data_IF_567215930425
#
_entry.id   IF_567215930425
#
_cell.length_a   1.000
_cell.length_b   1.000
_cell.length_c   1.000
_cell.angle_alpha   90.00
_cell.angle_beta   90.00
_cell.angle_gamma   90.00
#
_symmetry.space_group_name_H-M   'P 1'
#
loop_
_entity.id
_entity.type
_entity.pdbx_description
1 polymer ?
#
# COMPACT_ATOMS: atom_id res chain seq x y z
N UNK A 1 -9.95 -39.93 15.50
CA UNK A 1 -9.15 -37.97 15.91
C UNK A 1 -8.77 -37.59 14.65
N UNK A 2 -9.38 -36.60 14.59
CA UNK A 2 -8.87 -35.28 13.38
C UNK A 2 -7.69 -34.80 13.43
N UNK A 3 -6.55 -34.68 13.14
CA UNK A 3 -5.10 -34.35 13.04
C UNK A 3 -5.53 -33.21 12.79
N UNK A 4 -5.33 -31.73 13.85
CA UNK A 4 -5.34 -30.17 13.61
C UNK A 4 -4.12 -29.90 13.04
N UNK A 5 -4.11 -29.43 12.04
CA UNK A 5 -3.25 -28.59 10.91
C UNK A 5 -3.07 -27.76 11.85
N UNK A 6 -1.26 -27.40 12.20
CA UNK A 6 -1.06 -26.44 12.93
C UNK A 6 -0.79 -25.37 11.50
N UNK A 7 -1.72 -24.24 11.70
CA UNK A 7 -1.65 -23.04 10.82
C UNK A 7 -0.12 -22.55 11.05
N UNK A 8 0.24 -22.12 10.15
CA UNK A 8 1.51 -21.31 9.98
C UNK A 8 1.17 -19.64 10.50
N UNK A 9 2.03 -19.52 11.64
CA UNK A 9 1.00 -18.13 12.18
C UNK A 9 1.28 -17.17 10.85
N UNK A 10 0.46 -16.00 10.91
CA UNK A 10 0.78 -14.77 10.12
C UNK A 10 1.95 -14.12 10.23
N UNK A 11 2.66 -13.79 9.13
CA UNK A 11 4.13 -13.00 9.30
C UNK A 11 3.78 -12.01 10.48
N UNK A 12 4.71 -12.74 11.41
CA UNK A 12 4.74 -11.53 12.36
C UNK A 12 5.20 -10.23 11.62
N UNK A 13 4.62 -8.86 12.84
CA UNK A 13 5.09 -7.39 12.61
C UNK A 13 6.56 -7.15 12.37
N UNK A 14 7.41 -8.20 12.70
CA UNK A 14 8.73 -8.37 12.74
C UNK A 14 9.12 -8.64 11.30
N UNK A 15 8.49 -9.70 10.67
CA UNK A 15 8.49 -10.09 8.87
C UNK A 15 8.44 -8.89 8.31
N UNK A 16 7.27 -8.79 8.00
CA UNK A 16 6.77 -7.19 7.50
C UNK A 16 7.42 -6.40 7.62
N UNK A 17 8.27 -6.02 8.50
CA UNK A 17 9.16 -4.95 8.87
C UNK A 17 10.40 -4.62 8.17
N UNK A 18 10.84 -6.41 8.33
CA UNK A 18 12.32 -6.55 7.71
C UNK A 18 12.24 -6.56 6.03
N UNK A 19 10.70 -6.63 5.73
CA UNK A 19 10.34 -6.91 3.96
C UNK A 19 10.42 -5.13 3.66
N UNK A 20 9.90 -4.22 4.39
CA UNK A 20 9.46 -2.99 3.77
C UNK A 20 10.98 -2.38 3.78
N UNK A 21 11.58 -2.54 5.26
CA UNK A 21 13.36 -2.18 5.12
C UNK A 21 14.04 -2.23 4.10
N UNK A 22 13.78 -3.48 3.49
CA UNK A 22 14.50 -3.92 2.57
C UNK A 22 14.01 -3.37 1.01
N UNK A 23 12.52 -2.91 1.16
CA UNK A 23 12.24 -2.49 -0.39
C UNK A 23 12.47 -0.84 -0.09
N UNK A 24 13.10 -0.69 1.02
CA UNK A 24 13.34 1.07 0.99
C UNK A 24 14.20 1.76 -0.01
N UNK A 25 15.42 1.34 -0.34
CA UNK A 25 15.97 1.65 -1.40
C UNK A 25 16.05 1.41 -2.59
N UNK A 26 15.04 0.30 -3.15
CA UNK A 26 14.34 0.43 -4.54
C UNK A 26 12.73 1.42 -4.92
N UNK A 27 12.47 2.00 -3.14
CA UNK A 27 11.36 2.72 -3.63
C UNK A 27 11.63 3.77 -3.56
N UNK A 28 13.11 4.36 -2.76
CA UNK A 28 13.75 5.21 -3.16
C UNK A 28 14.00 5.78 -4.76
N UNK A 29 15.29 4.54 -5.02
CA UNK A 29 15.82 5.06 -6.71
C UNK A 29 14.29 5.07 -7.57
N UNK A 30 13.32 4.26 -7.41
CA UNK A 30 12.11 4.60 -8.28
C UNK A 30 10.85 5.01 -7.97
N UNK A 31 11.07 5.74 -6.96
CA UNK A 31 10.40 6.58 -6.65
C UNK A 31 9.23 7.85 -7.49
N UNK A 32 9.51 8.22 -8.29
CA UNK A 32 9.06 8.72 -9.47
C UNK A 32 8.05 7.99 -10.37
N UNK A 33 8.41 6.65 -10.19
CA UNK A 33 7.88 6.11 -11.23
C UNK A 33 6.72 4.94 -10.37
N UNK A 34 6.94 4.69 -9.10
CA UNK A 34 6.17 4.07 -7.92
C UNK A 34 5.31 5.33 -7.82
N UNK A 35 5.26 6.54 -7.50
CA UNK A 35 4.14 7.40 -6.53
C UNK A 35 3.42 7.72 -8.28
N UNK A 36 4.08 8.01 -9.58
CA UNK A 36 3.16 8.30 -10.60
C UNK A 36 2.18 6.97 -10.68
N UNK A 37 2.66 5.94 -10.69
CA UNK A 37 1.96 4.35 -10.65
C UNK A 37 0.54 4.31 -9.55
N UNK A 38 1.18 4.52 -7.89
CA UNK A 38 0.73 4.51 -6.66
C UNK A 38 -0.48 5.77 -6.94
N UNK A 39 -0.16 6.82 -7.07
CA UNK A 39 -0.67 8.00 -6.97
C UNK A 39 -2.20 8.49 -7.82
N UNK A 40 -2.34 7.39 -9.05
CA UNK A 40 -3.36 7.69 -9.01
C UNK A 40 -4.32 7.35 -8.72
N UNK A 41 -4.66 7.23 -7.49
CA UNK A 41 -6.02 6.79 -6.48
C UNK A 41 -6.01 8.11 -5.77
N UNK A 42 -4.80 9.04 -5.23
CA UNK A 42 -4.97 10.19 -4.74
C UNK A 42 -6.01 11.35 -5.19
N UNK A 43 -6.37 11.86 -6.10
CA UNK A 43 -7.86 12.20 -6.69
C UNK A 43 -8.99 12.08 -5.88
N UNK A 44 -9.20 10.57 -6.05
CA UNK A 44 -10.43 10.26 -5.48
C UNK A 44 -10.23 10.15 -4.04
N UNK A 45 -9.36 9.56 -3.34
CA UNK A 45 -8.99 9.34 -1.64
C UNK A 45 -9.17 11.41 -1.55
N UNK A 46 -8.79 12.23 -1.91
CA UNK A 46 -8.78 13.49 -1.21
C UNK A 46 -9.99 13.76 -1.93
N UNK A 47 -10.48 13.62 -2.86
CA UNK A 47 -11.88 13.85 -2.99
C UNK A 47 -12.68 13.43 -1.39
N UNK A 48 -12.10 11.95 -1.29
CA UNK A 48 -13.44 11.06 -0.39
C UNK A 48 -12.85 11.66 0.90
N UNK A 49 -11.99 12.24 0.96
CA UNK A 49 -11.85 12.87 2.55
C UNK A 49 -12.42 14.12 2.76
N UNK A 50 -12.62 14.82 1.93
CA UNK A 50 -13.53 16.30 2.17
C UNK A 50 -12.42 17.01 2.79
N UNK A 51 -11.35 17.53 2.62
CA UNK A 51 -10.32 18.22 2.97
C UNK A 51 -10.50 19.93 3.09
N UNK A 52 -10.16 19.92 4.53
CA UNK A 52 -9.78 21.41 4.66
C UNK A 52 -8.70 22.25 5.35
N UNK A 53 -8.81 23.52 5.39
CA UNK A 53 -7.25 23.86 5.82
C UNK A 53 -7.24 23.72 6.99
N UNK A 54 -6.14 23.68 7.86
CA UNK A 54 -6.29 23.73 9.39
C UNK A 54 -6.76 22.20 10.14
N UNK A 55 -7.40 21.07 9.01
CA UNK A 55 -7.38 19.71 9.52
C UNK A 55 -6.16 19.33 9.97
N UNK A 56 -6.31 18.38 11.53
CA UNK A 56 -5.62 16.80 11.27
C UNK A 56 -5.54 15.91 10.92
N UNK A 57 -4.82 15.10 10.07
CA UNK A 57 -5.21 14.02 9.04
C UNK A 57 -3.88 13.50 9.52
N UNK A 58 -4.27 11.77 9.83
CA UNK A 58 -3.61 10.56 10.30
C UNK A 58 -3.23 10.02 8.50
N UNK A 59 -1.93 9.64 8.40
CA UNK A 59 -1.91 8.69 7.28
C UNK A 59 -1.14 7.23 7.92
N UNK A 60 -2.08 6.44 7.99
CA UNK A 60 -1.70 4.69 8.33
C UNK A 60 -1.02 3.88 7.42
N UNK A 61 0.34 3.77 7.27
CA UNK A 61 1.19 2.78 6.68
C UNK A 61 1.94 4.05 5.75
N UNK A 62 2.07 5.33 6.05
CA UNK A 62 2.52 6.32 5.22
C UNK A 62 4.29 5.84 4.21
N UNK A 63 4.88 5.06 4.58
CA UNK A 63 5.86 4.69 3.57
C UNK A 63 6.88 5.58 3.33
N UNK A 64 7.15 6.30 2.48
CA UNK A 64 7.85 7.29 1.86
C UNK A 64 7.30 8.77 2.12
N UNK A 65 6.33 8.81 2.52
CA UNK A 65 5.86 9.82 2.59
C UNK A 65 4.15 10.37 1.63
N UNK A 66 3.90 9.03 1.05
CA UNK A 66 2.97 9.58 0.12
C UNK A 66 1.56 8.96 0.16
N UNK A 67 0.27 9.68 0.74
CA UNK A 67 -0.17 10.58 0.33
C UNK A 67 0.20 11.92 1.88
N UNK A 68 0.45 11.65 2.68
CA UNK A 68 1.23 12.30 4.27
C UNK A 68 1.62 13.83 3.69
N UNK A 69 2.47 13.48 2.55
CA UNK A 69 3.07 15.37 1.65
C UNK A 69 1.99 15.98 1.13
N UNK A 70 1.32 15.48 0.28
CA UNK A 70 0.16 16.22 -0.26
C UNK A 70 -0.57 16.63 0.63
N UNK A 71 -0.65 16.12 1.65
CA UNK A 71 -2.31 15.86 2.31
C UNK A 71 -1.67 17.22 3.52
N UNK A 72 -0.45 17.40 3.67
CA UNK A 72 0.33 18.26 4.37
C UNK A 72 0.66 19.71 3.89
N UNK A 73 0.49 19.80 2.60
CA UNK A 73 0.41 21.02 1.82
C UNK A 73 -0.97 21.46 1.51
N UNK A 74 -2.06 20.27 1.21
CA UNK A 74 -3.07 20.87 0.78
C UNK A 74 -4.03 21.27 2.29
N UNK A 75 -3.68 20.99 4.02
CA UNK A 75 -4.28 21.69 5.04
C UNK A 75 -3.49 22.40 5.49
N UNK A 76 -2.43 23.24 4.20
CA UNK A 76 -1.70 24.16 5.16
C UNK A 76 -0.82 24.30 6.54
N UNK A 77 -0.60 25.58 6.88
CA UNK A 77 0.52 25.88 7.94
C UNK A 77 -0.56 25.37 9.41
N UNK A 78 -1.54 25.46 9.50
CA UNK A 78 -2.26 25.80 10.72
C UNK A 78 -2.73 24.03 10.60
N UNK A 79 -2.59 23.61 9.29
CA UNK A 79 -3.21 21.80 10.09
C UNK A 79 -1.80 21.12 10.55
N UNK A 80 -2.41 19.71 10.50
CA UNK A 80 -0.94 18.76 10.81
C UNK A 80 -1.30 17.25 10.54
N UNK A 81 -0.32 16.87 10.05
CA UNK A 81 -0.50 15.62 9.48
C UNK A 81 0.43 14.97 10.23
N UNK A 82 0.00 13.43 10.88
CA UNK A 82 1.39 12.35 11.40
C UNK A 82 1.04 10.81 10.17
N UNK A 83 1.83 10.86 9.84
CA UNK A 83 2.46 9.89 9.02
C UNK A 83 2.84 8.71 10.14
N UNK A 84 2.66 6.99 9.69
CA UNK A 84 2.94 6.47 10.66
C UNK A 84 3.07 5.12 9.85
N UNK A 85 4.29 4.48 9.90
CA UNK A 85 4.96 3.21 9.23
C UNK A 85 5.23 2.15 10.04
N UNK A 86 5.93 0.81 9.97
CA UNK A 86 6.43 0.20 10.79
C UNK A 86 7.67 0.02 10.38
N UNK A 87 7.94 0.47 9.23
CA UNK A 87 9.62 0.41 8.34
C UNK A 87 10.06 1.77 8.37
N UNK A 88 11.29 1.98 9.83
CA UNK A 88 11.86 2.86 9.75
C UNK A 88 12.85 3.87 8.60
N UNK A 89 13.13 2.64 7.86
CA UNK A 89 13.70 2.91 6.78
C UNK A 89 12.91 4.06 5.24
N UNK A 90 12.01 3.10 5.45
CA UNK A 90 10.54 4.23 4.91
C UNK A 90 10.51 5.42 5.66
N UNK A 91 10.01 5.72 6.64
CA UNK A 91 9.99 6.81 7.14
C UNK A 91 11.47 7.90 7.20
N UNK A 92 12.65 7.14 7.06
CA UNK A 92 13.91 8.27 6.91
C UNK A 92 13.46 8.81 5.21
N UNK A 93 13.08 8.32 4.16
CA UNK A 93 13.26 8.75 3.06
C UNK A 93 11.54 10.00 3.13
N UNK A 94 10.76 9.60 4.20
CA UNK A 94 9.69 10.60 3.94
C UNK A 94 10.06 11.58 4.89
N UNK A 95 10.97 11.80 5.89
CA UNK A 95 11.20 12.87 6.59
C UNK A 95 11.96 13.56 5.69
N UNK A 96 13.12 13.10 4.69
CA UNK A 96 13.97 13.76 3.58
C UNK A 96 13.06 14.63 2.63
N UNK A 97 12.27 14.05 1.95
CA UNK A 97 11.22 14.71 1.44
C UNK A 97 10.63 15.99 1.72
N UNK A 98 10.33 15.33 2.69
CA UNK A 98 9.37 16.66 3.83
C UNK A 98 10.29 18.13 3.98
N UNK A 99 11.39 17.35 4.69
CA UNK A 99 12.76 18.78 4.34
C UNK A 99 12.32 19.69 2.99
N UNK A 100 13.31 18.51 1.74
CA UNK A 100 13.34 19.16 0.26
C UNK A 100 11.71 19.96 0.47
N UNK A 101 10.74 19.37 0.76
CA UNK A 101 9.44 20.44 0.29
C UNK A 101 9.44 21.33 1.40
N UNK A 102 10.17 21.64 2.30
CA UNK A 102 10.20 22.42 3.57
C UNK A 102 9.05 22.39 4.13
N UNK A 103 8.34 21.23 4.29
CA UNK A 103 7.17 20.83 5.26
C UNK A 103 7.12 21.03 6.84
N UNK A 104 6.89 21.32 7.37
CA UNK A 104 7.07 22.05 9.33
C UNK A 104 5.82 21.51 9.74
N UNK A 105 4.61 21.04 9.01
CA UNK A 105 3.15 20.68 9.63
C UNK A 105 3.16 18.97 9.44
N UNK A 106 3.71 18.32 8.99
CA UNK A 106 4.04 16.88 8.69
C UNK A 106 5.26 16.29 9.64
N UNK A 107 4.50 15.21 10.44
CA UNK A 107 5.22 14.67 11.47
C UNK A 107 5.48 13.00 11.15
N UNK A 108 6.40 12.08 10.96
CA UNK A 108 6.31 10.68 10.66
C UNK A 108 6.88 9.94 11.70
N UNK A 109 6.22 9.23 12.61
CA UNK A 109 6.37 8.46 13.49
C UNK A 109 6.54 6.54 13.45
N UNK A 110 7.29 5.99 14.00
CA UNK A 110 7.55 4.26 13.44
C UNK A 110 5.99 3.75 14.63
N UNK A 111 5.55 3.03 13.79
CA UNK A 111 3.90 2.43 14.48
C UNK A 111 3.68 0.92 14.28
N UNK A 112 3.17 0.26 14.69
CA UNK A 112 2.73 -1.15 13.92
C UNK A 112 0.89 -0.82 13.99
N UNK A 113 0.43 -1.06 12.42
CA UNK A 113 -0.83 -0.52 12.46
C UNK A 113 -1.67 -1.87 13.11
N UNK A 114 -1.23 -2.89 13.67
CA UNK A 114 -1.79 -3.81 14.50
C UNK A 114 -2.51 -3.35 15.90
N UNK A 115 -1.00 -2.77 16.64
CA UNK A 115 -1.04 -2.05 17.76
C UNK A 115 -0.81 -0.46 18.02
N UNK A 116 -1.17 -0.31 16.89
CA UNK A 116 -0.56 1.39 17.02
C UNK A 116 -2.54 2.24 17.72
N UNK A 117 -2.01 3.17 18.56
CA UNK A 117 -3.33 4.06 19.45
C UNK A 117 -2.37 5.60 19.33
N UNK A 118 -3.29 6.15 18.37
CA UNK A 118 -2.71 7.48 18.74
C UNK A 118 -2.84 8.39 19.84
N UNK A 119 -1.75 8.55 20.73
CA UNK A 119 -1.86 9.65 21.63
C UNK A 119 -2.36 11.29 21.34
N UNK A 120 -3.03 11.69 21.90
CA UNK A 120 -3.43 12.92 21.41
C UNK A 120 -4.90 13.43 21.27
N UNK A 121 -4.92 14.37 20.57
CA UNK A 121 -6.57 15.13 20.39
C UNK A 121 -6.58 14.54 18.44
N UNK A 122 -7.68 13.68 18.74
CA UNK A 122 -7.83 13.45 17.46
C UNK A 122 -8.33 14.25 16.23
N UNK A 123 -8.31 13.24 15.16
CA UNK A 123 -7.97 13.58 13.81
C UNK A 123 -9.47 14.04 13.32
N UNK A 124 -9.40 14.63 12.60
CA UNK A 124 -10.74 15.19 11.56
C UNK A 124 -10.64 14.08 10.24
N UNK A 125 -9.44 13.99 9.81
CA UNK A 125 -9.64 12.80 8.69
C UNK A 125 -7.97 11.92 8.97
N UNK A 126 -8.28 10.70 8.28
CA UNK A 126 -7.17 9.51 8.60
C UNK A 126 -7.59 8.96 6.89
N UNK A 127 -6.34 8.82 6.59
CA UNK A 127 -6.20 7.91 5.24
C UNK A 127 -5.07 6.55 5.20
N UNK A 128 -5.47 5.30 4.80
CA UNK A 128 -4.84 4.41 4.68
C UNK A 128 -4.57 4.29 3.17
N UNK A 129 -3.52 4.24 2.23
CA UNK A 129 -3.28 3.92 0.84
C UNK A 129 -2.63 2.77 0.95
N UNK A 130 -3.02 1.85 -0.02
CA UNK A 130 -1.99 0.34 -0.14
C UNK A 130 -1.76 -0.05 1.40
N UNK A 131 -2.28 -0.02 2.40
CA UNK A 131 -1.43 -0.46 3.40
C UNK A 131 -2.38 -1.28 3.95
N UNK A 132 -3.76 -1.20 4.27
CA UNK A 132 -4.61 -2.02 5.29
C UNK A 132 -4.69 -3.55 4.68
N UNK A 133 -4.49 -3.73 3.21
CA UNK A 133 -4.44 -5.46 3.50
C UNK A 133 -2.76 -6.19 4.22
N UNK A 134 -2.59 -5.20 4.76
CA UNK A 134 -1.01 -5.85 5.29
C UNK A 134 -1.60 -6.37 6.97
N UNK A 135 -2.45 -5.56 7.46
CA UNK A 135 -2.63 -6.03 9.01
C UNK A 135 -3.04 -7.27 9.14
N UNK A 136 -2.89 -7.69 10.14
CA UNK A 136 -3.52 -8.92 10.98
C UNK A 136 -5.11 -8.85 11.11
N UNK A 137 -5.15 -8.22 11.36
CA UNK A 137 -6.98 -7.88 11.67
C UNK A 137 -7.21 -6.38 11.27
N UNK A 138 -7.95 -6.53 9.81
CA UNK A 138 -8.40 -5.54 9.21
C UNK A 138 -9.19 -4.44 10.22
N UNK A 139 -10.08 -5.36 10.48
CA UNK A 139 -11.50 -4.72 11.42
C UNK A 139 -11.00 -4.14 12.60
N UNK A 140 -10.30 -4.91 13.76
CA UNK A 140 -9.61 -3.74 14.88
C UNK A 140 -8.33 -3.18 14.06
N UNK A 141 -8.00 -3.02 13.43
CA UNK A 141 -7.21 -1.99 12.72
C UNK A 141 -8.50 -0.62 12.07
N UNK A 142 -9.35 -1.10 11.60
CA UNK A 142 -10.45 -0.01 11.12
C UNK A 142 -11.41 0.54 12.21
N UNK A 143 -11.78 -0.22 13.80
CA UNK A 143 -12.32 0.24 14.61
C UNK A 143 -10.84 0.80 15.72
N UNK A 144 -9.83 1.23 15.82
CA UNK A 144 -8.85 1.51 16.18
C UNK A 144 -8.92 3.30 15.38
N UNK A 145 -8.56 3.26 14.02
CA UNK A 145 -8.51 4.35 13.36
C UNK A 145 -10.31 4.94 13.56
N UNK A 146 -11.42 4.97 13.83
CA UNK A 146 -12.73 5.32 13.68
C UNK A 146 -12.52 5.59 15.59
N UNK A 147 -12.39 5.39 16.14
CA UNK A 147 -11.79 5.84 17.47
C UNK A 147 -10.85 7.08 17.95
N UNK A 148 -10.19 7.48 16.69
CA UNK A 148 -9.34 8.20 16.99
C UNK A 148 -9.58 9.32 16.01
N UNK A 149 -10.59 9.24 15.70
CA UNK A 149 -11.06 10.54 14.54
C UNK A 149 -12.05 11.20 15.62
N UNK A 150 -12.43 12.37 15.38
CA UNK A 150 -13.56 13.30 15.60
C UNK A 150 -14.71 12.67 15.21
N UNK A 151 -15.91 13.14 16.10
CA UNK A 151 -17.40 12.89 15.44
C UNK A 151 -17.24 13.38 14.28
N UNK A 152 -17.94 12.79 13.50
CA UNK A 152 -18.76 13.18 11.93
C UNK A 152 -16.75 13.16 11.29
N UNK A 153 -15.77 12.76 11.39
CA UNK A 153 -14.60 12.66 10.75
C UNK A 153 -14.92 11.24 9.45
N UNK A 154 -13.74 11.36 8.63
CA UNK A 154 -13.95 10.81 7.82
C UNK A 154 -12.37 9.74 7.83
N UNK A 155 -12.65 8.31 7.41
CA UNK A 155 -11.48 7.41 6.91
C UNK A 155 -11.62 7.26 5.26
N UNK A 156 -10.72 7.32 4.71
CA UNK A 156 -10.54 6.71 3.39
C UNK A 156 -9.24 5.92 3.01
N UNK A 157 -9.94 4.85 2.27
CA UNK A 157 -8.87 4.05 2.30
C UNK A 157 -8.69 3.28 0.81
N UNK A 158 -7.29 3.18 0.07
CA UNK A 158 -7.36 2.26 -1.29
C UNK A 158 -6.60 0.83 -0.63
N UNK A 159 -7.61 -0.32 -1.59
CA UNK A 159 -6.86 -0.62 -1.86
C UNK A 159 -6.74 -1.44 -3.59
N UNK A 160 -5.71 -2.57 -3.10
CA UNK A 160 -6.38 -3.06 -4.89
C UNK A 160 -7.54 -3.76 -5.09
N UNK A 161 -7.55 -3.29 -6.34
CA UNK A 161 -9.02 -3.86 -6.96
C UNK A 161 -8.65 -5.78 -7.43
N UNK A 162 -9.42 -6.42 -8.20
CA UNK A 162 -9.50 -7.72 -8.29
C UNK A 162 -8.05 -8.19 -9.74
N UNK A 163 -8.06 -9.34 -9.20
CA UNK A 163 -6.91 -10.21 -10.12
C UNK A 163 -7.03 -9.97 -11.62
N UNK A 164 -8.04 -10.21 -11.93
CA UNK A 164 -8.39 -10.11 -13.46
C UNK A 164 -8.06 -8.49 -13.84
N UNK A 165 -8.34 -7.32 -12.92
CA UNK A 165 -7.82 -5.87 -13.61
C UNK A 165 -7.18 -5.76 -12.97
N UNK A 166 -6.21 -6.32 -12.80
CA UNK A 166 -4.59 -6.53 -12.41
C UNK A 166 -3.35 -7.33 -12.64
N UNK A 167 -3.53 -7.42 -13.90
CA UNK A 167 -2.51 -8.38 -14.29
C UNK A 167 -1.22 -8.17 -14.23
N UNK A 168 -0.48 -6.65 -13.50
CA UNK A 168 0.62 -6.82 -13.01
C UNK A 168 1.07 -7.66 -11.77
N UNK A 169 0.09 -8.37 -10.98
CA UNK A 169 0.03 -9.05 -9.70
C UNK A 169 0.20 -10.52 -10.43
N UNK A 170 -0.86 -11.27 -11.23
CA UNK A 170 -0.92 -12.52 -12.07
C UNK A 170 -0.03 -12.89 -12.61
N UNK A 171 0.51 -11.86 -13.63
CA UNK A 171 1.48 -12.24 -14.81
C UNK A 171 2.75 -12.51 -13.91
N UNK A 172 3.45 -11.20 -13.17
CA UNK A 172 4.45 -11.62 -11.97
C UNK A 172 4.60 -13.06 -11.39
N UNK A 173 2.93 -13.53 -10.97
CA UNK A 173 3.87 -14.41 -10.00
C UNK A 173 3.31 -15.79 -10.86
N UNK A 174 3.00 -15.48 -11.79
CA UNK A 174 3.07 -16.81 -13.14
C UNK A 174 4.30 -17.00 -13.32
N UNK A 175 5.30 -16.24 -13.54
CA UNK A 175 6.74 -15.49 -14.14
C UNK A 175 7.47 -16.22 -12.72
N UNK A 176 7.07 -16.09 -11.90
CA UNK A 176 8.20 -16.22 -10.46
C UNK A 176 7.71 -17.86 -10.36
N UNK A 177 6.64 -18.22 -10.25
CA UNK A 177 6.04 -19.84 -9.81
C UNK A 177 6.85 -20.74 -10.28
N UNK A 178 7.69 -20.91 -11.30
CA UNK A 178 8.47 -22.06 -11.13
C UNK A 178 10.21 -21.57 -10.41
N UNK A 179 10.30 -20.82 -9.67
CA UNK A 179 11.27 -20.33 -8.89
C UNK A 179 10.64 -20.41 -7.43
N UNK A 180 9.48 -21.21 -7.05
CA UNK A 180 9.04 -20.93 -5.61
C UNK A 180 9.38 -22.49 -5.55
N UNK A 181 9.96 -22.52 -4.26
CA UNK A 181 10.03 -24.09 -3.51
C UNK A 181 8.81 -24.53 -2.58
N UNK A 182 7.47 -23.39 -2.47
CA UNK A 182 6.63 -23.96 -1.65
C UNK A 182 5.62 -22.91 -2.57
N UNK A 183 4.03 -23.17 -2.59
CA UNK A 183 2.89 -22.52 -3.09
C UNK A 183 2.83 -21.66 -2.39
N UNK A 184 2.44 -19.93 -2.89
CA UNK A 184 1.98 -18.90 -1.88
C UNK A 184 0.91 -19.03 -1.04
N UNK A 185 1.13 -18.85 0.20
CA UNK A 185 -0.26 -18.66 1.10
C UNK A 185 -1.33 -18.07 0.60
N UNK A 186 -2.49 -18.86 0.86
CA UNK A 186 -4.04 -18.26 0.70
C UNK A 186 -3.90 -16.59 0.92
N UNK A 187 -4.43 -16.13 -0.07
CA UNK A 187 -4.42 -15.16 -0.23
C UNK A 187 -5.44 -14.23 0.63
N UNK A 188 -6.35 -14.69 0.82
CA UNK A 188 -7.92 -14.24 1.72
C UNK A 188 -7.26 -14.27 3.09
N UNK A 189 -6.68 -15.32 3.33
CA UNK A 189 -6.20 -15.59 4.94
C UNK A 189 -5.14 -15.05 5.07
N UNK A 190 -4.01 -14.47 4.62
CA UNK A 190 -2.26 -13.92 5.40
C UNK A 190 -2.83 -12.55 4.47
N UNK A 191 -1.81 -11.77 5.08
CA UNK A 191 -1.37 -10.34 4.80
C UNK A 191 -0.34 -10.50 3.38
N UNK A 192 -1.54 -9.94 2.33
CA UNK A 192 -0.67 -9.57 0.91
C UNK A 192 -1.32 -8.55 0.30
N UNK A 193 -1.38 -8.25 -1.03
CA UNK A 193 -1.74 -6.66 -1.81
C UNK A 193 -2.95 -7.28 -1.82
N UNK A 194 -3.49 -8.63 -2.35
CA UNK A 194 -4.66 -9.07 -3.18
C UNK A 194 -5.74 -9.44 -1.97
N UNK A 195 -5.72 -9.15 -0.78
CA UNK A 195 -6.47 -9.79 0.62
C UNK A 195 -7.62 -9.14 0.54
N UNK A 196 -7.76 -7.92 0.05
CA UNK A 196 -8.97 -7.27 -0.33
C UNK A 196 -9.59 -6.67 -1.20
N UNK A 197 -8.88 -7.40 -2.68
CA UNK A 197 -9.35 -7.27 -4.04
C UNK A 197 -10.30 -7.29 -4.16
N UNK A 198 -11.59 -7.97 -3.52
CA UNK A 198 -12.82 -8.58 -3.45
C UNK A 198 -13.88 -7.86 -3.38
N UNK A 199 -14.49 -6.94 -4.70
CA UNK A 199 -15.79 -5.95 -4.50
C UNK A 199 -16.44 -6.00 -3.65
N UNK A 200 -16.57 -4.79 -2.75
CA UNK A 200 -17.55 -5.04 -1.69
C UNK A 200 -16.67 -5.47 -0.61
N UNK A 201 -15.68 -5.92 -0.06
CA UNK A 201 -15.17 -7.08 0.82
C UNK A 201 -14.43 -5.73 1.93
N UNK A 202 -13.93 -4.58 1.28
CA UNK A 202 -13.59 -3.47 2.04
C UNK A 202 -14.78 -2.42 2.95
N UNK A 203 -15.26 -2.52 2.05
CA UNK A 203 -16.74 -1.62 2.31
C UNK A 203 -17.58 -2.43 3.59
N UNK A 204 -17.71 -3.43 3.50
CA UNK A 204 -17.80 -4.28 4.73
C UNK A 204 -17.39 -4.49 5.56
N UNK A 205 -16.34 -4.50 5.68
CA UNK A 205 -15.15 -4.45 7.38
C UNK A 205 -15.59 -2.98 7.62
N UNK A 206 -15.55 -1.73 6.57
CA UNK A 206 -15.72 -0.61 7.19
C UNK A 206 -17.31 -0.45 8.05
N UNK A 207 -18.39 -0.82 7.80
CA UNK A 207 -19.62 -1.31 8.16
C UNK A 207 -19.61 -1.47 9.25
N UNK A 208 -18.45 -3.14 9.68
CA UNK A 208 -18.70 -3.55 10.77
C UNK A 208 -17.75 -3.01 11.47
N UNK A 209 -16.79 -1.94 11.41
CA UNK A 209 -16.05 -1.51 12.43
C UNK A 209 -17.12 0.05 12.77
N UNK A 210 -17.98 -0.12 12.07
CA UNK A 210 -18.87 1.06 12.91
C UNK A 210 -18.57 2.12 12.17
N UNK A 211 -18.61 2.64 10.90
CA UNK A 211 -18.31 3.36 10.10
C UNK A 211 -20.02 3.63 9.01
N UNK A 212 -20.32 5.06 9.04
CA UNK A 212 -21.40 5.68 8.49
C UNK A 212 -21.19 6.26 6.93
N UNK A 213 -22.18 6.11 6.60
CA UNK A 213 -21.96 6.83 4.88
C UNK A 213 -21.21 6.02 4.50
N UNK A 214 -20.64 4.41 3.99
CA UNK A 214 -19.74 3.73 3.77
C UNK A 214 -19.73 3.92 2.07
N UNK A 215 -18.71 4.50 0.98
CA UNK A 215 -18.95 4.79 -0.02
C UNK A 215 -17.55 4.01 -0.48
N UNK A 216 -18.04 3.64 -1.74
CA UNK A 216 -16.75 2.43 -2.30
C UNK A 216 -16.69 2.46 -3.83
N UNK A 217 -16.03 3.10 -4.28
CA UNK A 217 -15.48 3.27 -5.73
C UNK A 217 -14.33 2.99 -6.38
N UNK A 218 -14.85 2.60 -7.76
CA UNK A 218 -13.62 2.04 -8.73
C UNK A 218 -12.32 3.08 -8.95
N UNK A 219 -11.65 2.65 -8.61
CA UNK A 219 -10.25 3.48 -9.42
C UNK A 219 -9.55 2.89 -10.78
N UNK A 220 -9.54 2.57 -11.76
CA UNK A 220 -9.08 2.09 -12.58
C UNK A 220 -8.20 3.10 -13.07
N UNK A 221 -6.78 2.31 -13.43
CA UNK A 221 -5.35 3.16 -13.50
C UNK A 221 -4.60 1.86 -14.36
N UNK A 222 -3.38 2.93 -14.41
CA UNK A 222 -2.22 2.05 -14.98
C UNK A 222 -0.75 2.19 -14.07
N UNK A 223 -0.28 1.37 -14.01
CA UNK A 223 1.31 1.51 -13.91
C UNK A 223 2.26 1.42 -15.36
N UNK A 224 3.09 2.47 -15.25
CA UNK A 224 3.53 3.40 -16.46
C UNK A 224 5.51 3.15 -16.29
N UNK A 225 6.11 2.71 -17.01
CA UNK A 225 7.48 2.23 -16.97
C UNK A 225 8.00 2.52 -18.08
N UNK A 226 9.25 3.06 -18.10
CA UNK A 226 9.94 4.14 -19.13
C UNK A 226 10.27 2.53 -20.12
N UNK A 227 10.37 1.20 -19.91
CA UNK A 227 11.26 0.17 -20.52
C UNK A 227 10.92 -1.24 -20.18
N UNK A 228 10.77 -2.20 -20.86
CA UNK A 228 10.54 -3.67 -19.97
C UNK A 228 11.76 -3.79 -19.02
N UNK A 229 12.92 -3.39 -19.21
CA UNK A 229 14.13 -3.48 -18.40
C UNK A 229 13.82 -2.62 -16.58
N UNK A 230 13.37 -1.39 -16.89
CA UNK A 230 12.59 -0.64 -15.80
C UNK A 230 11.83 -1.44 -15.06
N UNK A 231 10.56 -1.68 -15.64
CA UNK A 231 9.99 -2.40 -15.46
C UNK A 231 10.37 -3.94 -14.48
N UNK A 232 11.30 -4.80 -15.16
CA UNK A 232 11.85 -6.08 -14.52
C UNK A 232 12.24 -5.42 -13.01
N UNK A 233 13.35 -4.62 -13.10
CA UNK A 233 14.12 -4.29 -12.29
C UNK A 233 13.63 -3.78 -11.28
N UNK A 234 12.15 -2.73 -11.22
CA UNK A 234 11.38 -3.17 -9.78
C UNK A 234 10.47 -3.71 -9.60
N UNK A 235 10.17 -5.06 -10.02
CA UNK A 235 9.40 -6.19 -9.89
C UNK A 235 10.86 -6.89 -8.84
N UNK A 236 12.20 -7.04 -9.53
CA UNK A 236 12.86 -7.89 -8.87
C UNK A 236 13.60 -7.46 -7.58
N UNK A 237 13.44 -5.92 -7.29
CA UNK A 237 13.86 -4.92 -6.32
C UNK A 237 12.92 -4.80 -5.08
N UNK A 238 11.69 -4.97 -5.74
CA UNK A 238 10.56 -4.76 -4.74
C UNK A 238 9.79 -6.22 -4.62
N UNK A 239 8.76 -6.58 -5.25
CA UNK A 239 7.88 -7.62 -5.10
C UNK A 239 8.58 -9.02 -4.80
N UNK A 240 9.55 -8.80 -5.62
CA UNK A 240 10.19 -10.13 -5.82
C UNK A 240 11.18 -10.06 -5.61
N UNK A 241 12.05 -9.07 -4.39
CA UNK A 241 12.88 -9.50 -3.91
C UNK A 241 13.19 -10.47 -3.24
N UNK A 242 12.81 -10.89 -2.52
CA UNK A 242 12.94 -12.05 -1.27
C UNK A 242 12.94 -13.61 -2.58
N UNK A 243 12.57 -13.51 -3.55
CA UNK A 243 12.73 -14.80 -4.76
C UNK A 243 14.21 -14.82 -5.33
N UNK A 244 14.43 -13.20 -5.65
CA UNK A 244 15.36 -12.65 -6.23
C UNK A 244 16.66 -12.88 -5.91
N UNK A 245 16.98 -12.56 -4.24
CA UNK A 245 17.87 -12.95 -3.45
C UNK A 245 18.28 -14.12 -3.07
N UNK A 246 17.30 -15.34 -3.60
CA UNK A 246 17.76 -16.75 -3.07
C UNK A 246 18.03 -17.16 -4.33
N UNK A 247 17.97 -16.82 -5.47
CA UNK A 247 18.21 -17.04 -6.67
C UNK A 247 19.54 -17.25 -7.44
N UNK A 248 19.96 -18.39 -8.25
CA UNK A 248 21.16 -18.24 -8.84
C UNK A 248 21.37 -17.24 -9.90
N UNK A 249 22.72 -16.69 -9.96
CA UNK A 249 22.43 -16.03 -11.08
C UNK A 249 21.88 -16.02 -12.68
N UNK A 250 21.93 -17.42 -12.62
CA UNK A 250 21.26 -17.96 -14.07
C UNK A 250 19.78 -17.75 -14.28
N UNK A 251 19.07 -18.11 -12.75
CA UNK A 251 17.87 -18.46 -12.94
C UNK A 251 17.30 -16.91 -12.31
N UNK A 252 17.80 -16.26 -12.22
CA UNK A 252 17.69 -14.46 -12.33
C UNK A 252 17.37 -13.95 -13.73
N UNK A 253 18.34 -14.50 -13.99
CA UNK A 253 18.46 -14.26 -15.51
C UNK A 253 17.29 -14.98 -16.75
N UNK A 254 16.63 -16.01 -15.81
CA UNK A 254 15.58 -16.55 -16.73
C UNK A 254 14.29 -15.69 -15.66
N UNK A 255 14.02 -15.47 -14.76
CA UNK A 255 12.79 -15.18 -13.83
C UNK A 255 12.78 -13.56 -14.91
N UNK A 256 13.81 -12.69 -15.27
CA UNK A 256 13.80 -11.71 -15.79
C UNK A 256 13.36 -11.76 -17.05
N UNK A 257 13.90 -12.69 -17.67
CA UNK A 257 13.31 -12.81 -19.27
C UNK A 257 11.96 -13.60 -19.33
N UNK A 258 11.50 -14.14 -18.57
CA UNK A 258 10.03 -14.82 -17.80
C UNK A 258 9.11 -13.20 -17.98
N UNK A 259 9.89 -12.26 -17.05
CA UNK A 259 8.87 -11.27 -16.96
C UNK A 259 8.73 -10.18 -17.86
N UNK A 260 9.44 -9.81 -18.56
CA UNK A 260 9.89 -9.23 -20.14
C UNK A 260 8.71 -9.54 -20.92
N UNK A 261 9.20 -11.24 -21.16
CA UNK A 261 8.29 -12.26 -22.29
C UNK A 261 6.58 -11.43 -21.78
N UNK A 262 6.12 -11.91 -20.50
CA UNK A 262 4.35 -11.98 -20.31
C UNK A 262 4.13 -10.47 -20.24
N UNK A 263 4.97 -9.37 -20.03
CA UNK A 263 4.91 -7.50 -19.73
C UNK A 263 4.72 -7.31 -21.18
N UNK A 264 5.10 -7.96 -22.52
CA UNK A 264 5.74 -7.33 -23.57
C UNK A 264 4.35 -6.94 -24.65
N UNK A 265 2.83 -7.67 -24.31
CA UNK A 265 1.61 -7.34 -24.66
C UNK A 265 1.06 -5.42 -24.04
N UNK A 266 2.18 -5.13 -23.23
CA UNK A 266 1.42 -4.00 -22.87
C UNK A 266 2.60 -3.16 -23.19
N UNK A 267 3.21 -3.52 -23.67
CA UNK A 267 4.47 -2.57 -24.54
C UNK A 267 4.07 -1.88 -25.78
N UNK A 268 4.15 -0.49 -26.07
CA UNK A 268 3.73 0.41 -27.21
C UNK A 268 5.23 1.60 -27.04
N UNK A 269 6.04 0.87 -28.57
CA UNK A 269 7.17 1.72 -28.00
C UNK A 269 8.36 1.30 -27.25
N UNK A 270 8.88 2.54 -26.23
CA UNK A 270 9.31 2.01 -25.40
C UNK A 270 8.75 1.46 -24.43
N UNK A 271 7.52 2.28 -23.92
CA UNK A 271 6.86 2.71 -22.80
C UNK A 271 5.63 0.76 -22.43
N UNK A 272 6.13 0.65 -21.19
CA UNK A 272 4.99 -0.55 -20.75
C UNK A 272 4.25 0.52 -20.11
N UNK A 273 2.98 0.32 -20.23
CA UNK A 273 1.60 0.38 -19.47
C UNK A 273 0.83 -0.62 -18.87
N UNK A 274 1.23 -1.06 -17.98
CA UNK A 274 0.35 -2.21 -17.11
C UNK A 274 -0.80 -1.69 -16.47
N UNK A 275 -2.27 -2.07 -17.21
CA UNK A 275 -3.55 -2.02 -16.51
C UNK A 275 -3.44 -1.96 -14.84
N UNK A 276 -3.85 -1.38 -14.38
CA UNK A 276 -3.90 -1.32 -12.61
C UNK A 276 -5.91 -0.95 -12.09
N UNK A 277 -6.03 -1.53 -11.21
CA UNK A 277 -7.25 -0.89 -10.53
C UNK A 277 -7.52 -1.12 -9.36
N UNK A 278 -8.04 -0.26 -8.12
CA UNK A 278 -8.00 -0.08 -6.74
C UNK A 278 -9.43 -0.01 -6.28
N UNK A 279 -9.55 -0.48 -5.02
CA UNK A 279 -10.97 0.19 -4.45
C UNK A 279 -10.63 1.49 -3.63
N UNK A 280 -11.28 2.35 -4.03
CA UNK A 280 -11.55 3.43 -2.96
C UNK A 280 -12.59 3.63 -1.88
N UNK A 281 -12.46 3.23 -0.71
CA UNK A 281 -13.85 3.17 0.02
C UNK A 281 -13.18 4.03 1.41
N UNK A 282 -14.53 5.23 1.48
CA UNK A 282 -14.77 6.20 2.55
C UNK A 282 -15.56 5.71 3.59
N UNK A 283 -15.65 6.54 4.23
CA UNK A 283 -16.92 6.21 5.87
C UNK A 283 -17.00 7.52 7.10
N UNK A 284 -17.79 7.77 7.70
CA UNK A 284 -17.55 8.74 8.47
C UNK A 284 -17.63 7.64 9.98
N UNK A 285 -17.06 8.14 10.83
CA UNK A 285 -17.55 8.14 12.36
C UNK A 285 -18.73 8.54 12.82
#
# INVERSE_FOLDING_TARGET
MATIRKQKRPATARSERARWNRRALVWEKWESVLMHSLGTVNPILFRALDLEPGQRVLDLGCGTGDPALPLAQWVGPRGRVLGVDNSEAMLAVARQRARILRLRNVTFRRGDMNTFRPAGPPFHRAVARYSLMFADDVEIVLRSLRASLVPGGILAAAVWGPNDANPGYTLRDEAARPFLKEPPPDPEHTPNPMRLARPGRLAALFRRAGFRSVRDEAAPSAAVYASLEDFAEIQMGSALAEISEALTPADRRRLVARLKSRFRRFQSGPVVRVPAHAWVVSGRR
#
